data_IF_079415302923
#
_entry.id   IF_079415302923
#
_cell.length_a   1.000
_cell.length_b   1.000
_cell.length_c   1.000
_cell.angle_alpha   90.00
_cell.angle_beta   90.00
_cell.angle_gamma   90.00
#
_symmetry.space_group_name_H-M   'P 1'
#
loop_
_entity.id
_entity.type
_entity.pdbx_description
1 polymer ?
#
# COMPACT_ATOMS: atom_id res chain seq x y z
N UNK A 1 -42.41 -7.54 13.78
CA UNK A 1 -42.46 -6.30 13.60
C UNK A 1 -40.80 -6.11 13.35
N UNK A 2 -40.42 -5.84 12.23
CA UNK A 2 -39.17 -5.91 10.95
C UNK A 2 -38.85 -4.48 11.23
N UNK A 3 -37.27 -3.90 11.90
CA UNK A 3 -36.60 -3.01 11.75
C UNK A 3 -35.48 -3.26 10.88
N UNK A 4 -35.89 -2.62 9.95
CA UNK A 4 -35.26 -2.42 8.40
C UNK A 4 -34.20 -1.39 8.69
N UNK A 5 -33.30 -2.03 9.20
CA UNK A 5 -31.61 -0.60 8.93
C UNK A 5 -31.04 -1.11 7.81
N UNK A 6 -31.69 0.00 6.96
CA UNK A 6 -31.06 0.63 5.79
C UNK A 6 -29.60 1.00 6.17
N UNK A 7 -28.48 0.73 6.06
CA UNK A 7 -27.14 1.40 6.11
C UNK A 7 -26.91 2.08 4.87
N UNK A 8 -27.45 3.08 4.58
CA UNK A 8 -26.55 3.92 3.54
C UNK A 8 -24.81 4.22 3.60
N UNK A 9 -24.74 2.99 2.57
CA UNK A 9 -23.29 3.07 2.07
C UNK A 9 -23.10 4.33 1.24
N UNK A 10 -22.71 5.37 1.55
CA UNK A 10 -22.50 6.61 1.26
C UNK A 10 -21.17 6.78 0.72
N UNK A 11 -20.46 6.71 -0.42
CA UNK A 11 -19.22 7.03 -1.00
C UNK A 11 -18.56 7.99 -0.49
N UNK A 12 -17.99 7.56 -0.44
CA UNK A 12 -16.22 7.99 -0.21
C UNK A 12 -14.92 7.47 -0.77
N UNK A 13 -15.95 7.86 -2.23
CA UNK A 13 -14.85 7.28 -3.31
C UNK A 13 -14.41 8.93 -3.77
N UNK A 14 -13.84 9.75 -3.53
CA UNK A 14 -13.09 10.58 -3.76
C UNK A 14 -11.77 10.24 -3.84
N UNK A 15 -11.32 10.09 -5.62
CA UNK A 15 -9.64 9.70 -6.12
C UNK A 15 -9.09 11.00 -5.67
N UNK A 16 -7.81 10.68 -4.93
CA UNK A 16 -7.12 11.83 -4.81
C UNK A 16 -6.41 11.89 -6.11
N UNK A 17 -6.51 12.61 -6.82
CA UNK A 17 -5.60 12.34 -8.32
C UNK A 17 -4.42 13.17 -7.80
N UNK A 18 -3.51 13.23 -8.16
CA UNK A 18 -2.27 13.78 -7.89
C UNK A 18 -1.57 14.07 -6.59
N UNK A 19 -1.14 13.07 -6.41
CA UNK A 19 -0.22 13.00 -5.19
C UNK A 19 0.89 14.08 -5.44
N UNK A 20 0.99 15.53 -5.18
CA UNK A 20 1.76 16.49 -5.17
C UNK A 20 2.62 15.06 -3.72
N UNK A 21 3.76 15.40 -4.20
CA UNK A 21 4.64 14.68 -3.19
C UNK A 21 4.66 15.47 -1.74
N UNK A 22 3.69 15.44 -1.10
CA UNK A 22 4.06 16.23 0.29
C UNK A 22 5.22 16.21 1.09
N UNK A 23 6.04 17.19 0.88
CA UNK A 23 7.79 17.07 1.84
C UNK A 23 7.59 16.22 3.16
N UNK A 24 8.95 16.06 3.55
CA UNK A 24 8.38 15.21 4.89
C UNK A 24 7.32 16.42 6.25
N UNK A 25 8.58 17.10 5.86
CA UNK A 25 7.69 18.89 7.01
C UNK A 25 6.58 18.75 6.71
N UNK A 26 5.98 18.36 5.38
CA UNK A 26 4.83 19.09 5.34
C UNK A 26 3.31 17.86 5.84
N UNK A 27 3.93 16.78 5.50
CA UNK A 27 3.89 15.41 6.56
C UNK A 27 3.52 15.34 7.71
N UNK A 28 4.69 15.68 8.37
CA UNK A 28 4.61 16.67 9.99
C UNK A 28 4.05 17.42 10.17
N UNK A 29 3.31 18.45 9.93
CA UNK A 29 2.75 19.45 9.94
C UNK A 29 1.40 19.01 9.57
N UNK A 30 1.04 18.08 8.99
CA UNK A 30 -0.44 17.71 9.17
C UNK A 30 -0.51 16.41 9.69
N UNK A 31 0.25 16.18 10.34
CA UNK A 31 -0.26 15.05 11.48
C UNK A 31 -0.72 15.47 12.85
N UNK A 32 -0.33 16.92 12.80
CA UNK A 32 -1.43 17.39 13.95
C UNK A 32 -3.03 17.21 14.04
N UNK A 33 -3.46 17.25 13.10
CA UNK A 33 -4.58 17.61 12.97
C UNK A 33 -4.99 15.82 12.84
N UNK A 34 -4.39 15.30 12.63
CA UNK A 34 -4.59 13.48 12.74
C UNK A 34 -4.68 13.25 14.25
N UNK A 35 -3.70 13.67 15.02
CA UNK A 35 -3.21 13.19 16.42
C UNK A 35 -4.67 14.06 17.02
N UNK A 36 -4.82 15.60 16.72
CA UNK A 36 -5.99 15.90 17.48
C UNK A 36 -7.41 15.36 17.40
N UNK A 37 -7.82 14.76 16.20
CA UNK A 37 -8.89 13.87 15.93
C UNK A 37 -9.26 12.65 16.72
N UNK A 38 -8.17 12.16 17.51
CA UNK A 38 -7.64 10.92 18.08
C UNK A 38 -6.99 11.56 19.73
N UNK A 39 -7.22 12.75 19.97
CA UNK A 39 -7.23 12.92 21.13
C UNK A 39 -7.90 12.78 22.17
N UNK A 40 -7.83 11.91 23.35
CA UNK A 40 -8.50 11.18 24.86
C UNK A 40 -8.59 10.21 24.52
N UNK A 41 -8.25 9.13 23.27
CA UNK A 41 -9.07 7.99 22.85
C UNK A 41 -7.33 6.83 23.46
N UNK A 42 -7.88 6.00 24.24
CA UNK A 42 -6.82 4.92 24.57
C UNK A 42 -6.48 4.19 23.42
N UNK A 43 -5.21 3.96 23.60
CA UNK A 43 -4.59 3.08 22.37
C UNK A 43 -4.59 3.84 21.38
N UNK A 44 -4.85 5.38 21.41
CA UNK A 44 -4.98 6.28 20.03
C UNK A 44 -3.66 5.57 18.77
N UNK A 45 -2.30 5.08 19.12
CA UNK A 45 -1.20 4.83 18.53
C UNK A 45 -1.58 3.99 17.24
N UNK A 46 -1.74 3.27 17.02
CA UNK A 46 -2.48 2.23 16.36
C UNK A 46 -3.62 3.27 14.74
N UNK A 47 -4.45 4.10 15.71
CA UNK A 47 -5.49 4.68 14.68
C UNK A 47 -4.62 5.73 13.96
N UNK A 48 -3.76 6.71 14.76
CA UNK A 48 -3.06 7.35 14.36
C UNK A 48 -2.47 7.23 13.00
N UNK A 49 -1.29 6.06 13.38
CA UNK A 49 -0.79 5.82 12.35
C UNK A 49 -1.22 4.98 11.19
N UNK A 50 -2.69 4.32 11.02
CA UNK A 50 -3.57 4.42 10.28
C UNK A 50 -3.53 5.00 9.11
N UNK A 51 -4.03 6.10 9.77
CA UNK A 51 -4.68 7.54 9.53
C UNK A 51 -3.52 8.25 8.57
N UNK A 52 -2.63 8.01 9.18
CA UNK A 52 -1.33 8.83 8.47
C UNK A 52 -0.76 8.26 7.66
N UNK A 53 -0.39 6.43 7.40
CA UNK A 53 -0.18 6.12 6.21
C UNK A 53 -1.45 6.32 4.60
N UNK A 54 -2.79 6.19 5.73
CA UNK A 54 -3.72 5.93 4.26
C UNK A 54 -3.74 7.60 3.65
N UNK A 55 -3.07 8.94 4.50
CA UNK A 55 -3.02 10.36 3.66
C UNK A 55 -1.78 10.43 3.32
N UNK A 56 -0.94 9.10 3.88
CA UNK A 56 0.86 10.18 3.39
C UNK A 56 0.90 8.69 2.46
N UNK A 57 1.08 7.74 2.21
CA UNK A 57 0.99 6.90 1.49
C UNK A 57 2.21 5.64 2.37
N UNK A 58 3.14 6.58 2.97
CA UNK A 58 3.65 5.80 4.18
C UNK A 58 4.41 6.69 5.13
N UNK A 59 5.23 6.11 6.22
CA UNK A 59 5.28 6.85 7.22
C UNK A 59 6.77 6.90 7.49
N UNK A 60 7.05 8.47 6.99
CA UNK A 60 8.26 9.10 7.36
C UNK A 60 8.96 8.89 8.75
N UNK A 61 10.26 8.80 9.13
CA UNK A 61 10.51 9.06 10.42
C UNK A 61 10.35 10.26 11.12
N UNK A 62 10.33 11.78 10.35
CA UNK A 62 9.58 13.05 10.71
C UNK A 62 8.48 13.02 11.55
N UNK A 63 7.71 12.13 10.83
CA UNK A 63 6.05 11.92 11.41
C UNK A 63 6.52 11.02 12.34
N UNK A 64 6.62 9.45 12.53
CA UNK A 64 6.98 9.19 13.66
C UNK A 64 7.36 9.45 14.95
N UNK A 65 8.45 10.89 14.89
CA UNK A 65 8.69 11.30 15.69
C UNK A 65 7.67 12.24 16.78
N UNK A 66 6.78 13.08 15.53
CA UNK A 66 6.17 13.50 16.28
C UNK A 66 4.91 13.08 16.90
N UNK A 67 4.56 12.18 16.10
CA UNK A 67 3.08 11.02 16.93
C UNK A 67 3.98 10.49 18.43
N UNK A 68 5.32 9.97 18.38
CA UNK A 68 5.77 9.89 19.46
C UNK A 68 5.55 10.99 20.99
N UNK A 69 5.99 12.19 20.63
CA UNK A 69 5.82 13.51 21.18
C UNK A 69 4.78 13.45 21.72
N UNK A 70 3.63 14.04 20.96
CA UNK A 70 2.58 14.16 21.17
C UNK A 70 1.45 12.88 22.09
N UNK A 71 1.81 12.06 21.35
CA UNK A 71 1.30 10.91 22.56
C UNK A 71 1.76 10.60 23.96
N UNK A 72 3.30 11.02 23.87
CA UNK A 72 3.99 11.30 24.82
C UNK A 72 4.13 9.62 25.08
N UNK A 73 4.51 8.69 23.67
CA UNK A 73 4.76 7.51 23.78
C UNK A 73 6.42 7.48 23.49
N UNK A 74 7.49 6.47 23.95
CA UNK A 74 8.19 6.51 23.65
C UNK A 74 8.65 6.31 22.05
N UNK A 75 9.63 6.51 21.34
CA UNK A 75 9.90 6.11 19.68
C UNK A 75 10.29 4.95 19.36
N UNK A 76 10.89 4.21 20.26
CA UNK A 76 11.68 2.79 20.54
C UNK A 76 9.85 2.21 20.20
N UNK A 77 9.24 2.21 21.07
CA UNK A 77 7.37 1.47 20.97
C UNK A 77 6.59 2.26 19.59
N UNK A 78 6.65 3.41 19.16
CA UNK A 78 5.97 3.99 18.00
C UNK A 78 6.74 3.12 17.21
N UNK A 79 8.14 3.05 16.82
CA UNK A 79 9.18 2.01 15.60
C UNK A 79 8.48 0.98 15.90
N UNK A 80 8.56 0.02 17.10
CA UNK A 80 8.52 -1.44 17.51
C UNK A 80 6.49 -1.74 16.82
N UNK A 81 5.77 -0.81 17.05
CA UNK A 81 4.42 -1.07 16.60
C UNK A 81 4.41 -1.05 14.75
N UNK A 82 4.88 -0.04 14.54
CA UNK A 82 5.49 0.49 12.58
C UNK A 82 6.39 -1.00 12.16
N UNK A 83 7.22 -1.72 12.97
CA UNK A 83 7.83 -2.74 12.46
C UNK A 83 7.37 -4.24 12.48
N UNK A 84 6.58 -4.25 13.38
CA UNK A 84 5.51 -5.03 13.83
C UNK A 84 4.61 -5.25 12.87
N UNK A 85 3.45 -4.46 11.98
CA UNK A 85 2.54 -4.79 11.87
C UNK A 85 3.00 -4.64 10.20
N UNK A 86 3.09 -5.31 9.38
CA UNK A 86 3.35 -5.90 7.62
C UNK A 86 2.50 -4.51 6.82
N UNK A 87 1.27 -3.87 7.34
CA UNK A 87 0.80 -2.70 6.97
C UNK A 87 1.51 -1.43 6.50
N UNK A 88 2.01 -1.24 7.95
CA UNK A 88 2.74 0.18 8.03
C UNK A 88 4.41 -0.23 6.67
N UNK A 89 3.98 0.85 6.18
CA UNK A 89 5.62 0.89 5.41
C UNK A 89 6.17 2.58 5.84
N UNK A 90 8.00 2.08 6.13
CA UNK A 90 8.40 3.44 6.09
C UNK A 90 9.52 4.03 4.77
N UNK A 91 9.07 2.95 3.66
CA UNK A 91 9.62 3.28 2.19
C UNK A 91 8.57 4.01 1.80
N UNK A 92 8.60 5.11 1.08
CA UNK A 92 7.60 5.51 0.12
C UNK A 92 7.19 4.56 -0.88
N UNK A 93 5.84 4.11 -1.49
CA UNK A 93 5.07 3.27 -2.43
C UNK A 93 5.02 4.06 -3.73
N UNK A 94 4.81 3.18 -4.05
CA UNK A 94 5.05 3.25 -5.73
C UNK A 94 3.13 3.77 -5.66
N UNK A 95 2.79 4.51 -6.69
CA UNK A 95 1.53 4.23 -7.00
C UNK A 95 0.66 2.80 -7.33
N UNK A 96 1.46 2.01 -8.11
CA UNK A 96 0.99 0.27 -8.37
C UNK A 96 1.67 -0.32 -7.38
N UNK A 97 0.95 -1.10 -6.65
CA UNK A 97 1.45 -2.14 -5.80
C UNK A 97 1.50 -3.94 -6.40
N UNK A 98 2.61 -3.91 -7.01
CA UNK A 98 2.41 -5.85 -7.45
C UNK A 98 2.73 -6.48 -6.93
N UNK A 99 1.81 -7.61 -6.27
CA UNK A 99 1.99 -8.67 -4.81
C UNK A 99 1.92 -9.89 -5.96
N UNK A 100 3.32 -10.58 -5.77
CA UNK A 100 3.31 -11.79 -6.19
C UNK A 100 3.02 -13.02 -5.51
N UNK A 101 2.32 -14.01 -5.33
CA UNK A 101 1.41 -14.67 -4.67
C UNK A 101 2.70 -16.29 -4.73
N UNK A 102 3.47 -16.54 -3.50
CA UNK A 102 4.33 -17.50 -3.21
C UNK A 102 3.99 -18.37 -2.54
N UNK A 103 2.38 -18.94 -2.19
CA UNK A 103 1.92 -19.56 -1.36
C UNK A 103 2.58 -21.31 -1.85
N UNK A 104 2.11 -22.09 -1.02
CA UNK A 104 2.43 -23.37 -2.00
C UNK A 104 2.23 -23.92 -3.26
N UNK A 105 0.78 -23.74 -3.61
CA UNK A 105 0.67 -23.75 -5.36
C UNK A 105 0.97 -22.66 -6.06
N UNK A 106 0.90 -21.41 -5.89
CA UNK A 106 1.45 -20.71 -6.82
C UNK A 106 3.19 -21.34 -7.12
N UNK A 107 3.89 -21.30 -5.86
CA UNK A 107 5.24 -21.63 -6.17
C UNK A 107 5.92 -22.54 -7.02
N UNK A 108 5.15 -23.69 -6.46
CA UNK A 108 5.28 -25.06 -7.60
C UNK A 108 4.18 -25.29 -8.94
N UNK A 109 3.48 -24.13 -9.27
CA UNK A 109 3.32 -23.62 -10.54
C UNK A 109 4.01 -22.33 -11.23
N UNK A 110 5.05 -21.92 -10.85
CA UNK A 110 6.14 -21.34 -11.41
C UNK A 110 5.72 -19.71 -10.75
N UNK A 111 5.64 -19.43 -9.82
CA UNK A 111 5.29 -18.41 -9.35
C UNK A 111 6.67 -17.89 -8.89
N UNK A 112 7.88 -18.38 -8.50
CA UNK A 112 9.14 -18.18 -8.13
C UNK A 112 9.37 -17.37 -10.05
N UNK A 113 9.42 -18.26 -11.34
CA UNK A 113 10.15 -17.78 -12.09
C UNK A 113 8.79 -16.48 -12.32
N UNK A 114 7.42 -16.49 -12.04
CA UNK A 114 6.95 -14.84 -12.67
C UNK A 114 7.30 -13.80 -11.51
N UNK A 115 7.87 -13.74 -10.66
CA UNK A 115 8.17 -13.07 -9.69
C UNK A 115 9.82 -12.27 -10.41
N UNK A 116 10.41 -13.20 -10.80
CA UNK A 116 11.95 -13.24 -11.20
C UNK A 116 11.89 -12.33 -12.44
N UNK A 117 10.67 -12.90 -13.08
CA UNK A 117 10.37 -11.87 -14.58
C UNK A 117 9.76 -10.62 -14.29
N UNK A 118 9.39 -10.28 -13.23
CA UNK A 118 8.63 -8.90 -12.51
C UNK A 118 10.45 -8.09 -11.77
N UNK A 119 11.03 -9.14 -11.05
CA UNK A 119 11.99 -8.06 -11.20
C UNK A 119 12.86 -7.56 -11.67
N UNK A 120 13.39 -8.32 -12.89
CA UNK A 120 13.87 -8.00 -14.06
C UNK A 120 13.57 -7.07 -14.87
N UNK A 121 11.88 -6.71 -15.28
CA UNK A 121 11.22 -6.15 -16.00
C UNK A 121 11.43 -4.90 -15.24
N UNK A 122 10.89 -4.63 -14.02
CA UNK A 122 10.84 -3.47 -12.86
C UNK A 122 12.44 -2.79 -12.34
N UNK A 123 13.42 -4.01 -12.77
CA UNK A 123 14.67 -3.50 -12.05
C UNK A 123 14.55 -3.48 -10.84
N UNK A 124 13.72 -3.84 -9.70
CA UNK A 124 13.69 -3.25 -8.64
C UNK A 124 13.66 -4.80 -7.46
N UNK A 125 14.20 -5.05 -6.53
CA UNK A 125 14.23 -5.88 -5.56
C UNK A 125 12.84 -6.33 -5.08
N UNK A 126 12.31 -7.38 -4.10
CA UNK A 126 11.28 -7.17 -3.58
C UNK A 126 11.45 -6.68 -2.42
N UNK A 127 10.00 -5.85 -2.00
CA UNK A 127 10.11 -4.60 -1.02
C UNK A 127 10.46 -3.37 -1.80
N UNK A 128 11.31 -3.32 -2.58
CA UNK A 128 11.35 -2.43 -3.77
C UNK A 128 10.79 -1.37 -4.52
N UNK A 129 10.67 -0.35 -4.34
CA UNK A 129 9.92 0.84 -5.29
C UNK A 129 10.99 0.99 -6.44
N UNK A 130 10.33 1.22 -7.66
CA UNK A 130 11.09 1.88 -9.22
C UNK A 130 11.56 3.48 -8.70
N UNK A 131 12.26 3.92 -9.32
CA UNK A 131 12.46 5.04 -8.69
C UNK A 131 11.48 6.50 -9.17
N UNK A 132 10.69 5.81 -10.67
CA UNK A 132 9.57 6.68 -11.38
C UNK A 132 8.52 6.40 -10.24
N UNK A 133 8.45 5.60 -9.15
CA UNK A 133 7.22 5.43 -8.12
C UNK A 133 6.15 4.99 -8.83
N UNK A 134 6.26 4.37 -10.31
CA UNK A 134 5.24 4.02 -10.45
C UNK A 134 4.41 2.68 -9.47
N UNK A 135 5.73 2.16 -9.45
CA UNK A 135 5.45 0.89 -9.22
C UNK A 135 6.10 0.29 -7.82
N UNK A 136 5.70 -0.46 -6.98
CA UNK A 136 6.50 -1.24 -5.70
C UNK A 136 5.92 -2.92 -5.73
N UNK A 137 7.13 -3.77 -5.60
CA UNK A 137 7.05 -5.09 -5.25
C UNK A 137 7.28 -5.71 -4.53
N UNK A 138 5.42 -6.34 -4.18
CA UNK A 138 5.72 -6.93 -2.84
C UNK A 138 5.60 -8.26 -3.05
N UNK A 139 6.32 -9.35 -2.04
CA UNK A 139 5.30 -10.75 -2.14
C UNK A 139 3.94 -10.96 -0.94
N UNK A 140 2.89 -11.25 -1.67
CA UNK A 140 2.06 -11.90 -1.22
C UNK A 140 2.03 -13.60 -0.49
N UNK A 141 1.90 -13.75 1.11
CA UNK A 141 1.78 -15.56 1.06
C UNK A 141 0.83 -15.90 0.69
N UNK A 142 -0.64 -15.53 0.38
CA UNK A 142 -1.55 -16.28 -0.11
C UNK A 142 -3.19 -15.02 -0.24
N UNK A 143 -3.50 -15.65 -1.16
CA UNK A 143 -4.41 -14.66 -1.78
C UNK A 143 -5.75 -15.50 -2.27
N UNK A 144 -5.65 -16.78 -1.29
CA UNK A 144 -6.55 -17.96 -1.23
C UNK A 144 -7.14 -18.01 -2.95
N UNK A 145 -6.85 -18.09 -3.39
CA UNK A 145 -6.73 -18.40 -5.19
C UNK A 145 -6.19 -19.45 -5.88
N UNK A 146 -5.53 -20.50 -4.86
CA UNK A 146 -4.79 -21.79 -5.52
C UNK A 146 -5.37 -22.29 -6.49
N UNK A 147 -6.93 -22.26 -7.18
CA UNK A 147 -7.47 -22.84 -8.11
C UNK A 147 -6.99 -22.11 -9.59
N UNK A 148 -6.15 -20.58 -9.63
CA UNK A 148 -5.87 -20.00 -10.39
C UNK A 148 -4.45 -19.65 -10.60
N UNK A 149 -4.03 -20.37 -9.83
CA UNK A 149 -2.24 -20.03 -9.81
C UNK A 149 -1.58 -20.53 -11.49
N UNK A 150 -0.41 -19.47 -11.37
CA UNK A 150 0.52 -18.72 -10.65
C UNK A 150 -0.54 -17.68 -10.02
N UNK A 151 -1.07 -16.70 -9.18
CA UNK A 151 -1.37 -15.40 -8.89
C UNK A 151 -0.32 -14.26 -9.07
N UNK A 152 -0.69 -13.40 -9.37
CA UNK A 152 -0.40 -11.55 -9.43
C UNK A 152 -1.58 -10.81 -8.99
N UNK A 153 -1.30 -10.04 -7.92
CA UNK A 153 -2.25 -8.92 -7.71
C UNK A 153 -1.52 -7.69 -7.87
N UNK A 154 -2.26 -7.03 -8.55
CA UNK A 154 -1.36 -5.35 -9.00
C UNK A 154 -2.75 -4.54 -8.29
N UNK A 155 -2.60 -3.97 -7.20
CA UNK A 155 -3.41 -3.05 -6.75
C UNK A 155 -4.49 -3.93 -5.75
N UNK A 156 -6.01 -3.47 -6.10
CA UNK A 156 -6.83 -4.72 -5.72
C UNK A 156 -7.40 -5.86 -6.80
N UNK A 157 -6.51 -5.72 -8.28
CA UNK A 157 -7.14 -6.64 -9.37
C UNK A 157 -6.10 -7.79 -9.45
N UNK A 158 -6.87 -9.21 -9.37
CA UNK A 158 -6.14 -10.30 -9.43
C UNK A 158 -5.85 -10.69 -10.68
N UNK A 159 -4.66 -11.08 -10.99
CA UNK A 159 -4.49 -11.44 -12.32
C UNK A 159 -4.03 -13.53 -12.03
N UNK A 160 -4.80 -14.21 -13.33
CA UNK A 160 -4.53 -15.86 -13.08
C UNK A 160 -3.44 -16.15 -13.59
N UNK A 161 -3.38 -17.32 -13.27
CA UNK A 161 -2.41 -18.32 -14.36
C UNK A 161 -1.49 -17.07 -15.13
N UNK A 162 -0.82 -16.39 -14.89
CA UNK A 162 0.02 -15.34 -14.80
C UNK A 162 1.31 -16.14 -15.64
N UNK A 163 2.19 -15.93 -16.56
CA UNK A 163 3.35 -16.98 -17.49
C UNK A 163 4.36 -15.75 -17.50
N UNK A 164 5.53 -15.64 -17.12
CA UNK A 164 6.51 -14.69 -17.30
C UNK A 164 6.36 -13.84 -18.56
N UNK A 165 6.15 -15.09 -19.39
CA UNK A 165 6.13 -14.18 -20.75
C UNK A 165 4.95 -13.01 -20.78
N UNK A 166 3.90 -13.30 -20.08
CA UNK A 166 3.16 -12.18 -20.26
C UNK A 166 3.19 -10.97 -19.42
N UNK A 167 4.40 -11.16 -18.38
CA UNK A 167 4.54 -9.96 -17.27
C UNK A 167 4.86 -8.39 -18.30
N UNK A 168 5.45 -8.28 -19.56
CA UNK A 168 5.54 -7.04 -19.80
C UNK A 168 4.09 -6.35 -20.06
N UNK A 169 2.84 -7.48 -20.53
CA UNK A 169 1.61 -7.20 -21.06
C UNK A 169 0.96 -6.59 -20.24
N UNK A 170 1.02 -7.11 -18.69
CA UNK A 170 0.05 -6.97 -17.48
C UNK A 170 0.27 -5.76 -16.84
N UNK A 171 1.84 -5.61 -16.83
CA UNK A 171 2.43 -3.76 -16.48
C UNK A 171 2.32 -2.86 -17.76
N UNK A 172 2.37 -2.71 -18.15
CA UNK A 172 2.36 -1.69 -19.76
C UNK A 172 1.03 -1.00 -19.61
N UNK A 173 -0.01 -1.82 -19.33
CA UNK A 173 -1.46 -0.76 -18.77
C UNK A 173 -1.51 0.34 -17.80
N UNK A 174 -1.06 -0.34 -16.61
CA UNK A 174 -0.37 0.65 -15.51
C UNK A 174 0.46 1.56 -15.38
N UNK A 175 1.61 1.77 -16.56
CA UNK A 175 2.93 2.25 -16.99
C UNK A 175 2.41 3.65 -17.62
N UNK A 176 1.36 3.17 -18.79
CA UNK A 176 0.26 4.22 -19.53
C UNK A 176 -0.55 4.65 -18.58
N UNK A 177 -1.04 4.55 -17.29
CA UNK A 177 -1.72 5.39 -16.79
C UNK A 177 -1.45 6.59 -16.01
N UNK A 178 -0.94 7.28 -16.76
CA UNK A 178 -0.68 8.74 -16.20
C UNK A 178 -2.12 9.48 -16.48
N UNK A 179 -1.83 10.14 -15.58
CA UNK A 179 -3.20 10.95 -14.88
C UNK A 179 -3.67 11.71 -15.81
N UNK A 180 -5.20 11.99 -15.47
CA UNK A 180 -6.25 13.23 -15.94
C UNK A 180 -5.67 14.13 -16.83
N UNK A 181 -5.55 13.61 -17.91
CA UNK A 181 -5.50 14.41 -19.47
C UNK A 181 -6.90 14.73 -19.62
N UNK A 182 -7.75 15.88 -19.01
CA UNK A 182 -8.49 16.65 -19.92
C UNK A 182 -9.69 15.66 -20.71
N UNK A 183 -10.67 15.70 -20.49
CA UNK A 183 -12.50 15.58 -21.12
C UNK A 183 -12.58 16.94 -21.86
N UNK A 184 -12.52 17.16 -23.20
CA UNK A 184 -12.76 17.99 -23.79
C UNK A 184 -14.46 17.38 -23.78
#
# INVERSE_FOLDING_TARGET
>A
MAVDAQLDQKETDQGACCSDQLSEEEMAARIDEVIDTFSGVKGALIPVLQTAQNLFGYLAEPVLKKVSLKLNIPYSEVAGVVSFYSYFSTIPRGKNIVRVCLGTACYVRGGKEVLQSIQDYLGIDVGGTTDDRVFSLEIGRCFGACGLAPVVMINDHVYQRVKPSKVKDLLVPYRASEPCGEEE
#
